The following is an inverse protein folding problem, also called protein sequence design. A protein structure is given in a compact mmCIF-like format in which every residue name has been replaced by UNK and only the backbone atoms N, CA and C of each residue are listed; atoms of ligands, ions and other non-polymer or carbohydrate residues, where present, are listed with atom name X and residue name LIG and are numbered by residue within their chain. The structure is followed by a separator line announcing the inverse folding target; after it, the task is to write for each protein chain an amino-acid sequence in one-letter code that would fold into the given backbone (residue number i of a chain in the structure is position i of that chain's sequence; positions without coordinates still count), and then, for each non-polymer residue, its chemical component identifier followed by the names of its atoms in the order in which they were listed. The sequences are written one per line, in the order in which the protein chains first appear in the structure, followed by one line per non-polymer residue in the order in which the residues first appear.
data_IF_436357529447
#
_entry.id   IF_436357529447
#
_cell.length_a   1.000
_cell.length_b   1.000
_cell.length_c   1.000
_cell.angle_alpha   90.00
_cell.angle_beta   90.00
_cell.angle_gamma   90.00
#
_symmetry.space_group_name_H-M   'P 1'
#
loop_
_entity.id
_entity.type
_entity.pdbx_description
1 polymer ?
#
# COMPACT_ATOMS: atom_id res chain seq x y z
N UNK A 1 -3.72 29.11 -0.73
CA UNK A 1 -4.71 27.67 -1.05
C UNK A 1 -3.88 26.85 -1.10
N UNK A 2 -4.04 26.13 0.34
CA UNK A 2 -3.28 24.89 0.71
C UNK A 2 -3.57 23.62 -0.37
N UNK A 3 -2.71 23.15 -1.11
CA UNK A 3 -2.52 22.36 -1.89
C UNK A 3 -2.80 20.95 -1.37
N UNK A 4 -3.82 20.25 -0.82
CA UNK A 4 -3.75 18.96 -0.02
C UNK A 4 -3.87 17.61 -1.19
N UNK A 5 -2.44 17.02 -1.19
CA UNK A 5 -2.01 15.97 -1.78
C UNK A 5 -2.55 14.78 -0.83
N UNK A 6 -3.43 13.47 -0.98
CA UNK A 6 -3.35 12.80 -0.11
C UNK A 6 -3.25 11.06 -0.89
N UNK A 7 -2.87 9.80 -0.55
CA UNK A 7 -2.74 8.65 -1.19
C UNK A 7 -2.99 8.00 -0.04
N UNK A 8 -3.70 7.01 -1.08
CA UNK A 8 -4.34 5.49 -0.06
C UNK A 8 -3.64 4.34 -0.97
N UNK A 9 -2.91 3.42 -0.22
CA UNK A 9 -2.47 2.36 -0.52
C UNK A 9 -3.52 1.13 0.37
N UNK A 10 -3.81 0.24 -0.98
CA UNK A 10 -4.62 -0.73 -0.62
C UNK A 10 -3.41 -1.81 -0.62
N UNK A 11 -3.26 -3.12 0.40
CA UNK A 11 -2.20 -4.02 0.65
C UNK A 11 -3.07 -5.10 0.41
N UNK A 12 -3.46 -5.79 -0.46
CA UNK A 12 -3.99 -6.76 -0.77
C UNK A 12 -3.67 -8.08 -0.65
N UNK A 13 -3.76 -9.48 -1.19
CA UNK A 13 -3.41 -10.79 -0.97
C UNK A 13 -2.84 -11.21 -2.34
N UNK A 14 -3.30 -10.20 -3.50
CA UNK A 14 -2.56 -10.32 -4.55
C UNK A 14 -1.53 -8.97 -5.31
N UNK A 15 -1.97 -7.93 -4.65
CA UNK A 15 -1.91 -6.68 -5.26
C UNK A 15 -1.79 -6.07 -4.56
N UNK A 16 -0.81 -5.11 -4.71
CA UNK A 16 -0.54 -3.51 -3.48
C UNK A 16 -1.36 -2.49 -4.85
N UNK A 17 -1.87 -1.55 -4.32
CA UNK A 17 -2.27 -0.96 -5.59
C UNK A 17 -2.20 0.64 -4.27
N UNK A 18 -1.54 1.64 -5.21
CA UNK A 18 -1.92 3.07 -4.49
C UNK A 18 -2.29 4.16 -5.46
N UNK A 19 -3.23 5.07 -5.07
CA UNK A 19 -3.89 6.13 -5.49
C UNK A 19 -3.82 7.49 -4.88
N UNK A 20 -2.70 8.13 -5.78
CA UNK A 20 -2.63 9.89 -5.32
C UNK A 20 -3.84 10.49 -5.59
N UNK A 21 -4.04 11.61 -5.15
CA UNK A 21 -5.43 12.32 -5.21
C UNK A 21 -5.26 13.70 -4.83
N UNK A 22 -5.69 15.04 -5.62
CA UNK A 22 -5.33 16.50 -5.21
C UNK A 22 -6.77 16.71 -4.99
N UNK A 23 -6.89 16.81 -3.61
CA UNK A 23 -8.48 17.34 -3.05
C UNK A 23 -8.50 18.98 -3.78
N UNK A 24 -10.01 19.26 -4.11
CA UNK A 24 -10.64 19.90 -4.30
C UNK A 24 -10.95 21.00 -3.03
N UNK A 25 -10.65 22.02 -2.64
CA UNK A 25 -10.69 23.05 -0.99
C UNK A 25 -12.43 23.18 -1.51
N UNK A 26 -12.44 24.15 -2.25
CA UNK A 26 -13.79 24.64 -2.70
C UNK A 26 -15.31 23.93 -3.07
N UNK A 27 -15.03 22.15 -3.96
CA UNK A 27 -15.70 21.81 -4.30
C UNK A 27 -15.42 20.10 -3.57
N UNK A 28 -16.61 19.39 -3.16
CA UNK A 28 -16.78 17.82 -2.44
C UNK A 28 -15.85 17.22 -3.88
N UNK A 29 -14.93 17.50 -4.19
CA UNK A 29 -14.15 16.52 -5.15
C UNK A 29 -12.75 16.38 -5.38
N UNK A 30 -12.01 15.64 -5.52
CA UNK A 30 -10.72 15.28 -6.31
C UNK A 30 -10.46 15.02 -7.47
N UNK A 31 -9.52 15.10 -7.83
CA UNK A 31 -8.30 14.21 -8.85
C UNK A 31 -7.62 13.32 -8.37
N UNK A 32 -7.61 12.14 -9.81
CA UNK A 32 -6.64 11.41 -9.19
C UNK A 32 -5.36 11.99 -10.24
N UNK A 33 -4.23 11.86 -9.28
CA UNK A 33 -3.13 12.33 -10.16
C UNK A 33 -2.21 11.57 -10.37
N UNK A 34 -1.83 10.13 -9.57
CA UNK A 34 -1.13 9.12 -10.10
C UNK A 34 -1.65 8.13 -9.73
N UNK A 35 -1.34 7.06 -10.12
CA UNK A 35 -1.92 5.56 -9.90
C UNK A 35 -0.22 4.86 -9.62
N UNK A 36 -0.04 3.83 -8.61
CA UNK A 36 0.65 2.64 -8.65
C UNK A 36 0.19 1.27 -8.25
N UNK A 37 0.98 -0.01 -9.09
CA UNK A 37 -0.11 -1.52 -8.69
C UNK A 37 1.17 -2.00 -8.79
N UNK A 38 1.19 -3.01 -7.94
CA UNK A 38 2.08 -3.91 -7.85
C UNK A 38 1.77 -5.63 -8.05
N UNK A 39 1.81 -6.39 -8.67
CA UNK A 39 1.89 -7.97 -8.09
C UNK A 39 2.54 -8.34 -6.94
N UNK A 40 2.42 -8.88 -5.87
CA UNK A 40 3.32 -9.28 -4.63
C UNK A 40 3.05 -10.96 -3.95
N UNK A 41 1.78 -10.50 -4.39
CA UNK A 41 1.14 -12.32 -4.09
C UNK A 41 1.87 -12.80 -2.49
N UNK A 42 1.22 -11.52 -1.92
CA UNK A 42 1.16 -12.24 -0.04
C UNK A 42 0.31 -13.05 -0.04
N UNK A 43 -0.60 -13.99 -0.65
CA UNK A 43 -1.35 -14.90 -0.68
C UNK A 43 -0.62 -16.35 -0.81
N UNK A 44 0.17 -16.30 -1.86
CA UNK A 44 1.36 -17.27 -1.34
C UNK A 44 2.58 -17.74 -0.31
N UNK A 45 1.40 -18.15 0.72
CA UNK A 45 1.47 -18.92 2.40
C UNK A 45 2.71 -19.58 1.87
N UNK A 46 3.23 -20.01 2.62
CA UNK A 46 4.19 -21.32 3.23
C UNK A 46 3.20 -22.14 3.49
N UNK A 47 3.37 -23.74 2.69
CA UNK A 47 2.35 -24.85 2.52
C UNK A 47 1.69 -25.11 4.18
N UNK A 48 2.58 -25.01 4.61
CA UNK A 48 3.49 -26.22 6.26
C UNK A 48 2.56 -25.49 7.18
N UNK A 49 2.61 -24.00 7.67
CA UNK A 49 2.64 -23.11 8.26
C UNK A 49 1.29 -22.11 8.22
N UNK A 50 1.39 -21.79 6.72
CA UNK A 50 -0.16 -21.39 6.70
C UNK A 50 0.53 -19.43 6.78
N UNK A 51 1.88 -19.58 6.82
CA UNK A 51 2.65 -17.75 6.91
C UNK A 51 2.78 -17.05 5.70
N UNK A 52 3.24 -15.75 6.06
CA UNK A 52 3.44 -15.02 4.88
C UNK A 52 5.37 -15.38 4.31
N UNK A 53 5.26 -16.33 3.55
CA UNK A 53 6.71 -16.71 2.49
C UNK A 53 7.00 -14.98 2.65
N UNK A 54 8.72 -15.39 3.17
CA UNK A 54 9.87 -14.65 3.25
C UNK A 54 9.66 -13.70 1.38
N UNK A 55 9.72 -14.38 0.66
CA UNK A 55 9.95 -13.75 -0.99
C UNK A 55 8.58 -12.98 -1.13
N UNK A 56 7.51 -13.07 -0.91
CA UNK A 56 6.06 -12.47 -0.51
C UNK A 56 6.66 -11.28 -0.07
N UNK A 57 6.71 -11.27 1.30
CA UNK A 57 7.40 -10.36 2.27
C UNK A 57 8.07 -9.16 0.88
N UNK A 58 9.00 -9.91 1.17
CA UNK A 58 10.17 -9.09 0.28
C UNK A 58 9.82 -7.68 -0.90
N UNK A 59 8.77 -8.79 -1.86
CA UNK A 59 8.05 -8.48 -3.03
C UNK A 59 7.01 -6.91 -2.66
N UNK A 60 6.52 -7.28 -1.52
CA UNK A 60 5.56 -6.32 -0.74
C UNK A 60 6.22 -5.15 -0.08
N UNK A 61 7.16 -5.18 0.46
CA UNK A 61 8.32 -4.17 0.96
C UNK A 61 8.54 -3.56 0.00
N UNK A 62 9.21 -4.49 -1.19
CA UNK A 62 9.47 -3.36 -2.46
C UNK A 62 8.79 -2.55 -3.57
N UNK A 63 7.41 -2.94 -2.96
CA UNK A 63 6.24 -1.99 -3.65
C UNK A 63 5.66 -1.24 -2.29
N UNK A 64 6.03 -1.25 -1.17
CA UNK A 64 5.85 -0.05 -0.47
C UNK A 64 6.51 0.88 -0.91
N UNK A 65 7.95 0.90 -0.80
CA UNK A 65 9.13 1.46 -0.77
C UNK A 65 9.55 2.62 -2.36
N UNK A 66 8.23 1.97 -3.74
CA UNK A 66 8.21 2.65 -3.93
C UNK A 66 7.17 3.21 -4.29
N UNK A 67 5.98 2.89 -3.09
CA UNK A 67 4.84 3.68 -3.05
C UNK A 67 5.26 5.30 -2.56
N UNK A 68 6.10 4.72 -1.38
CA UNK A 68 6.49 6.22 -0.58
C UNK A 68 7.52 7.04 -1.34
N UNK A 69 8.71 6.18 -2.35
CA UNK A 69 9.16 7.37 -3.15
C UNK A 69 7.88 8.33 -3.99
N UNK A 70 6.85 7.24 -4.42
CA UNK A 70 6.17 8.32 -5.47
C UNK A 70 5.08 9.68 -4.56
N UNK A 71 5.02 9.11 -3.25
CA UNK A 71 4.30 10.12 -2.28
C UNK A 71 5.13 11.38 -1.77
N UNK A 72 6.12 11.13 -1.89
CA UNK A 72 7.71 12.06 -1.59
C UNK A 72 7.47 12.56 -2.25
N UNK A 73 7.64 12.35 -3.60
CA UNK A 73 7.65 13.15 -5.58
C UNK A 73 7.08 14.12 -5.25
N UNK A 74 5.57 13.64 -4.82
CA UNK A 74 4.37 14.10 -4.70
C UNK A 74 4.15 15.13 -4.29
N UNK A 75 4.55 15.39 -3.11
CA UNK A 75 4.74 16.27 -2.10
C UNK A 75 3.46 16.09 -1.28
N UNK A 76 2.96 14.52 -1.04
CA UNK A 76 1.54 13.73 -0.03
C UNK A 76 1.82 14.46 1.12
N UNK A 77 0.75 15.02 1.75
CA UNK A 77 0.41 15.35 2.81
C UNK A 77 0.20 14.33 4.15
N UNK A 78 -0.85 13.29 3.32
CA UNK A 78 -0.89 12.13 4.16
C UNK A 78 -0.79 10.83 3.21
N UNK A 79 -0.50 9.75 3.59
CA UNK A 79 -0.55 8.67 3.04
C UNK A 79 -1.63 7.48 4.08
N UNK A 80 -2.39 7.08 4.00
CA UNK A 80 -3.37 6.12 4.32
C UNK A 80 -3.30 4.64 3.81
N UNK A 81 -2.39 3.36 4.03
CA UNK A 81 -2.20 2.74 4.33
C UNK A 81 -3.30 0.91 5.20
N UNK A 82 -3.71 0.00 4.00
CA UNK A 82 -4.64 -0.31 4.73
C UNK A 82 -4.33 -1.65 4.24
N UNK A 83 -4.02 -2.89 5.03
CA UNK A 83 -3.64 -4.48 4.77
C UNK A 83 -5.22 -5.16 4.79
N UNK A 84 -5.08 -5.85 4.33
CA UNK A 84 -6.37 -7.16 3.95
C UNK A 84 -5.71 -8.46 4.72
N UNK A 85 -6.96 -9.47 4.16
CA UNK A 85 -6.84 -10.83 5.02
C UNK A 85 -5.44 -11.62 4.86
N UNK A 86 -4.45 -11.62 3.58
CA UNK A 86 -3.48 -11.64 3.66
C UNK A 86 -2.29 -11.96 4.93
N UNK A 87 -2.70 -10.41 4.96
CA UNK A 87 -1.51 -9.95 6.57
C UNK A 87 -2.38 -10.33 7.95
N UNK A 88 -4.00 -10.12 7.66
CA UNK A 88 -4.58 -10.28 9.00
C UNK A 88 -4.72 -11.95 9.94
N UNK A 89 -4.42 -12.55 8.47
CA UNK A 89 -5.23 -14.19 8.50
C UNK A 89 -3.58 -14.83 9.26
N UNK A 90 -2.81 -14.20 8.58
CA UNK A 90 -1.48 -15.25 9.00
C UNK A 90 -0.76 -14.60 10.15
N UNK A 91 -0.02 -15.96 11.53
CA UNK A 91 0.47 -15.40 12.21
C UNK A 91 1.37 -14.78 12.39
N UNK A 92 2.69 -14.60 11.30
CA UNK A 92 3.64 -13.62 11.09
C UNK A 92 2.99 -12.31 10.15
N UNK A 93 2.02 -12.29 10.34
CA UNK A 93 1.54 -10.74 9.55
C UNK A 93 1.81 -10.12 10.29
N UNK A 94 1.65 -9.36 11.94
CA UNK A 94 2.40 -8.35 12.67
C UNK A 94 3.83 -8.25 12.85
N UNK A 95 4.60 -9.10 12.36
CA UNK A 95 5.90 -9.16 11.81
C UNK A 95 6.03 -8.31 11.03
N UNK A 96 5.41 -8.49 9.60
CA UNK A 96 5.30 -7.84 8.06
C UNK A 96 5.05 -6.35 8.11
N UNK A 97 4.12 -6.29 9.34
CA UNK A 97 3.78 -4.98 9.81
C UNK A 97 4.74 -3.67 10.16
N UNK A 98 5.79 -4.73 11.44
CA UNK A 98 6.55 -3.65 11.95
C UNK A 98 7.78 -3.38 10.87
N UNK A 99 7.85 -4.03 9.84
CA UNK A 99 8.53 -3.81 8.77
C UNK A 99 8.91 -2.64 7.73
#
# INVERSE_FOLDING_TARGET
MVNRILAAIDVGTNSIHMVVVRIQPELPAFTIIAKERATVRLGDRDPETGDLTQEAMERATKALRRCQTLAHSLNVEAILAVATSAVRETSNGPDFLRR
#
